data_IF_880112095816
#
_entry.id   IF_880112095816
#
_cell.length_a   1.000
_cell.length_b   1.000
_cell.length_c   1.000
_cell.angle_alpha   90.00
_cell.angle_beta   90.00
_cell.angle_gamma   90.00
#
_symmetry.space_group_name_H-M   'P 1'
#
loop_
_entity.id
_entity.type
_entity.pdbx_description
1 polymer ?
#
# COMPACT_ATOMS: atom_id res chain seq x y z
N UNK A 1 18.68 16.79 -18.12
CA UNK A 1 20.12 16.09 -17.18
C UNK A 1 19.51 15.02 -17.24
N UNK A 2 18.04 13.79 -17.17
CA UNK A 2 18.18 12.59 -16.61
C UNK A 2 17.69 11.70 -17.16
N UNK A 3 18.63 11.41 -18.13
CA UNK A 3 19.19 9.95 -18.59
C UNK A 3 20.28 9.28 -18.13
N UNK A 4 21.02 9.29 -17.28
CA UNK A 4 22.24 8.95 -16.33
C UNK A 4 21.72 7.83 -15.08
N UNK A 5 20.55 7.75 -14.43
CA UNK A 5 19.75 7.16 -13.50
C UNK A 5 19.57 5.62 -14.01
N UNK A 6 19.41 5.72 -15.52
CA UNK A 6 18.76 4.36 -16.22
C UNK A 6 19.60 3.38 -16.23
N UNK A 7 21.21 3.51 -16.37
CA UNK A 7 22.25 2.59 -16.74
C UNK A 7 23.19 1.93 -15.19
N UNK A 8 22.43 2.17 -14.55
CA UNK A 8 23.89 1.38 -13.24
C UNK A 8 23.21 0.53 -12.98
N UNK A 9 23.37 -0.77 -13.47
CA UNK A 9 23.06 -2.26 -13.00
C UNK A 9 22.30 -2.69 -11.49
N UNK A 10 22.90 -1.93 -10.98
CA UNK A 10 22.52 -2.24 -9.93
C UNK A 10 21.04 -1.56 -9.44
N UNK A 11 20.60 -0.46 -9.82
CA UNK A 11 19.34 -0.08 -9.83
C UNK A 11 18.19 -0.94 -10.45
N UNK A 12 18.14 -1.36 -11.41
CA UNK A 12 17.46 -1.84 -12.07
C UNK A 12 16.87 -3.53 -11.45
N UNK A 13 18.29 -4.41 -10.49
CA UNK A 13 17.79 -5.21 -10.16
C UNK A 13 17.15 -5.04 -8.52
N UNK A 14 17.20 -3.64 -7.90
CA UNK A 14 16.64 -3.83 -7.53
C UNK A 14 15.18 -2.79 -7.34
N UNK A 15 15.23 -2.57 -8.45
CA UNK A 15 13.95 -2.14 -8.89
C UNK A 15 13.15 -3.61 -9.52
N UNK A 16 13.58 -4.53 -9.69
CA UNK A 16 13.05 -5.71 -10.12
C UNK A 16 12.89 -6.35 -9.01
N UNK A 17 13.52 -6.68 -7.78
CA UNK A 17 13.14 -7.11 -6.30
C UNK A 17 11.90 -6.31 -5.86
N UNK A 18 11.86 -4.82 -6.12
CA UNK A 18 10.87 -4.57 -5.50
C UNK A 18 9.69 -4.53 -6.04
N UNK A 19 9.31 -4.61 -7.62
CA UNK A 19 8.32 -5.57 -8.33
C UNK A 19 7.93 -7.05 -7.95
N UNK A 20 8.63 -7.38 -7.76
CA UNK A 20 8.47 -8.72 -6.85
C UNK A 20 8.15 -8.90 -5.78
N UNK A 21 8.39 -7.86 -4.65
CA UNK A 21 7.90 -7.87 -3.53
C UNK A 21 6.83 -7.30 -3.87
N UNK A 22 6.29 -6.52 -4.72
CA UNK A 22 5.17 -5.54 -4.65
C UNK A 22 3.75 -6.69 -5.08
N UNK A 23 4.14 -7.50 -5.45
CA UNK A 23 2.87 -8.60 -6.10
C UNK A 23 2.70 -9.22 -4.64
N UNK A 24 3.78 -9.93 -3.60
CA UNK A 24 2.91 -10.25 -2.60
C UNK A 24 2.34 -9.47 -1.32
N UNK A 25 2.75 -8.22 -1.18
CA UNK A 25 2.77 -6.86 -0.58
C UNK A 25 0.90 -6.56 -0.94
N UNK A 26 0.37 -6.60 -2.15
CA UNK A 26 -0.36 -5.94 -2.92
C UNK A 26 -1.59 -6.95 -2.29
N UNK A 27 -1.00 -8.43 -2.27
CA UNK A 27 -1.98 -9.23 -1.93
C UNK A 27 -2.62 -9.74 -0.73
N UNK A 28 -1.64 -9.21 0.23
CA UNK A 28 -1.79 -8.91 1.82
C UNK A 28 -2.43 -7.66 2.22
N UNK A 29 -2.26 -6.44 1.36
CA UNK A 29 -3.12 -5.36 1.69
C UNK A 29 -4.58 -5.36 1.40
N UNK A 30 -5.09 -6.45 0.10
CA UNK A 30 -5.92 -6.83 -0.32
C UNK A 30 -6.81 -7.81 0.98
N UNK A 31 -6.24 -8.53 1.28
CA UNK A 31 -6.34 -9.81 2.23
C UNK A 31 -6.88 -8.79 3.04
N UNK A 32 -5.69 -8.46 3.97
CA UNK A 32 -6.16 -7.10 5.22
C UNK A 32 -7.56 -6.29 5.16
N UNK A 33 -7.57 -5.53 3.85
CA UNK A 33 -8.65 -4.60 3.52
C UNK A 33 -10.26 -5.70 3.52
N UNK A 34 -10.03 -6.37 2.89
CA UNK A 34 -11.37 -7.58 2.85
C UNK A 34 -11.49 -7.71 4.42
N UNK A 35 -10.47 -8.67 5.17
CA UNK A 35 -10.67 -9.00 6.93
C UNK A 35 -11.08 -7.72 7.23
N UNK A 36 -10.64 -6.82 7.18
CA UNK A 36 -11.21 -5.01 7.95
C UNK A 36 -12.85 -5.07 7.76
N UNK A 37 -12.93 -5.24 5.84
CA UNK A 37 -14.38 -5.00 5.84
C UNK A 37 -15.33 -6.41 6.07
N UNK A 38 -15.08 -7.28 6.69
CA UNK A 38 -16.16 -8.54 7.48
C UNK A 38 -15.76 -9.18 8.29
N UNK A 39 -15.17 -7.82 9.13
CA UNK A 39 -14.93 -7.84 10.20
C UNK A 39 -16.23 -7.39 11.63
N UNK A 40 -16.45 -7.81 12.70
CA UNK A 40 -17.82 -7.37 12.89
C UNK A 40 -17.03 -6.86 14.69
N UNK A 41 -15.53 -6.52 14.53
CA UNK A 41 -15.60 -6.17 16.11
C UNK A 41 -14.49 -4.80 16.06
N UNK A 42 -14.43 -4.15 16.77
CA UNK A 42 -13.42 -3.35 16.57
C UNK A 42 -12.03 -4.14 17.16
N UNK A 43 -11.41 -4.47 17.19
CA UNK A 43 -10.22 -5.17 17.50
C UNK A 43 -9.79 -5.57 16.09
N UNK A 44 -10.60 -6.53 15.05
CA UNK A 44 -10.54 -7.04 14.43
C UNK A 44 -10.25 -6.33 12.82
N UNK A 45 -11.11 -4.89 13.17
CA UNK A 45 -11.27 -3.68 12.25
C UNK A 45 -9.70 -3.49 12.05
N UNK A 46 -9.41 -2.36 12.99
CA UNK A 46 -8.24 -2.33 13.76
C UNK A 46 -6.63 -3.40 13.41
N UNK A 47 -6.79 -4.14 13.99
CA UNK A 47 -5.77 -4.96 13.66
C UNK A 47 -5.63 -4.97 12.08
N UNK A 48 -6.86 -5.04 11.23
CA UNK A 48 -6.16 -5.24 9.93
C UNK A 48 -5.69 -3.83 9.26
N UNK A 49 -6.96 -2.71 9.56
CA UNK A 49 -5.48 -1.76 8.83
C UNK A 49 -4.63 -1.65 9.44
N UNK A 50 -4.09 -2.00 10.73
CA UNK A 50 -2.85 -1.36 10.68
C UNK A 50 -2.07 -1.94 10.52
N UNK A 51 -2.42 -3.57 9.99
CA UNK A 51 -1.49 -4.15 9.43
C UNK A 51 -1.70 -3.81 7.66
N UNK A 52 -2.01 -3.46 6.94
CA UNK A 52 -2.52 -3.00 5.81
C UNK A 52 -1.33 -1.36 5.74
N UNK A 53 -1.75 -0.53 6.91
CA UNK A 53 -0.80 0.53 6.85
C UNK A 53 0.66 0.26 7.17
N UNK A 54 0.84 -0.83 8.34
CA UNK A 54 2.66 -0.71 8.05
C UNK A 54 3.47 -1.61 6.80
N UNK A 55 2.60 -1.95 5.30
CA UNK A 55 2.91 -2.86 4.67
C UNK A 55 3.00 -1.59 3.48
N UNK A 56 2.20 -0.65 3.57
CA UNK A 56 1.86 0.76 2.71
C UNK A 56 3.10 1.68 3.37
N UNK A 57 3.09 1.76 4.65
CA UNK A 57 4.71 2.71 4.63
C UNK A 57 6.07 2.03 4.11
N UNK A 58 5.89 0.73 4.38
CA UNK A 58 7.38 0.19 3.61
C UNK A 58 7.40 0.53 2.04
N UNK A 59 5.85 0.48 1.52
CA UNK A 59 6.03 0.97 0.00
C UNK A 59 6.31 1.85 -0.44
N UNK A 60 6.30 3.03 0.43
CA UNK A 60 5.98 4.60 0.42
C UNK A 60 7.31 4.93 0.82
N UNK A 61 8.13 4.19 1.60
CA UNK A 61 9.34 4.78 1.81
C UNK A 61 10.18 3.85 0.58
N UNK A 62 9.94 2.94 -0.05
CA UNK A 62 11.06 2.49 -1.25
C UNK A 62 10.50 2.54 -2.72
N UNK A 63 9.55 3.09 -3.07
CA UNK A 63 9.11 3.89 -4.14
C UNK A 63 9.20 4.46 -4.79
N UNK A 64 9.92 5.67 -3.98
CA UNK A 64 9.90 6.94 -4.81
C UNK A 64 11.67 6.74 -5.14
N UNK A 65 12.26 6.06 -4.24
CA UNK A 65 13.87 6.02 -4.60
C UNK A 65 13.96 5.43 -5.79
N UNK A 66 12.78 4.20 -6.40
CA UNK A 66 12.98 3.95 -7.32
C UNK A 66 12.43 3.60 -8.72
N UNK A 67 12.08 4.83 -8.74
CA UNK A 67 11.07 5.33 -9.45
C UNK A 67 9.30 5.38 -9.90
N UNK A 68 8.97 4.77 -8.92
CA UNK A 68 7.38 4.45 -8.53
C UNK A 68 6.96 5.72 -7.94
N UNK A 69 6.93 6.50 -8.43
CA UNK A 69 6.90 8.25 -8.11
C UNK A 69 4.98 7.75 -7.31
N UNK A 70 4.21 7.76 -8.33
CA UNK A 70 2.64 7.75 -8.39
C UNK A 70 2.24 6.67 -7.11
N UNK A 71 3.05 5.31 -7.67
CA UNK A 71 2.54 4.38 -6.29
C UNK A 71 3.26 4.61 -4.91
N UNK A 72 4.23 5.00 -4.36
CA UNK A 72 4.26 5.89 -3.67
C UNK A 72 3.22 7.10 -2.58
N UNK A 73 3.16 7.79 -3.64
CA UNK A 73 2.14 9.26 -3.16
C UNK A 73 0.78 8.10 -2.72
N UNK A 74 0.17 7.20 -3.55
CA UNK A 74 -0.74 6.52 -2.92
C UNK A 74 -0.91 5.80 -1.84
N UNK A 75 0.58 4.63 -1.74
CA UNK A 75 0.39 4.18 -0.44
C UNK A 75 0.87 5.14 0.76
N UNK A 76 1.34 6.33 0.94
CA UNK A 76 0.78 7.15 1.76
C UNK A 76 -0.21 8.24 2.04
N UNK A 77 -0.92 8.28 0.88
CA UNK A 77 -2.17 8.64 0.96
C UNK A 77 -2.94 7.57 1.95
N UNK A 78 -3.11 6.32 1.47
CA UNK A 78 -3.61 5.18 2.21
C UNK A 78 -3.32 4.93 3.45
N UNK A 79 -1.49 5.34 3.90
CA UNK A 79 -1.03 4.84 5.07
C UNK A 79 -1.65 6.54 6.20
N UNK A 80 -1.73 7.42 5.48
CA UNK A 80 -2.47 8.38 6.61
C UNK A 80 -3.44 8.78 7.08
N UNK A 81 -4.27 8.14 5.67
CA UNK A 81 -5.90 7.38 6.10
C UNK A 81 -6.47 7.19 7.16
N UNK A 82 -5.54 5.57 7.01
CA UNK A 82 -5.66 4.56 7.89
C UNK A 82 -5.07 5.28 9.71
N UNK A 83 -3.93 6.23 9.59
CA UNK A 83 -3.19 6.51 10.55
C UNK A 83 -4.46 7.49 11.35
N UNK A 84 -4.80 8.39 10.44
CA UNK A 84 -5.91 9.36 10.70
C UNK A 84 -7.27 9.07 11.28
N UNK A 85 -7.80 7.84 10.89
CA UNK A 85 -8.79 7.11 11.29
C UNK A 85 -8.49 5.91 12.67
N UNK A 86 -7.92 5.36 12.57
CA UNK A 86 -6.94 4.97 13.98
C UNK A 86 -6.92 5.51 15.11
N UNK A 87 -6.49 6.97 14.88
CA UNK A 87 -6.55 8.01 16.05
C UNK A 87 -7.08 8.69 16.80
N UNK A 88 -8.63 8.59 14.99
CA UNK A 88 -9.41 9.49 15.75
C UNK A 88 -10.98 8.89 16.06
N UNK A 89 -11.99 10.08 16.57
CA UNK A 89 -13.25 9.45 17.11
C UNK A 89 -13.87 8.34 16.89
N UNK A 90 -13.42 8.13 15.79
CA UNK A 90 -14.25 6.82 15.35
C UNK A 90 -13.40 5.84 15.46
N UNK A 91 -12.29 5.74 16.12
CA UNK A 91 -11.43 4.59 16.30
C UNK A 91 -12.24 3.02 16.96
N UNK A 92 -12.92 3.55 17.84
CA UNK A 92 -13.78 2.95 18.69
C UNK A 92 -15.27 2.03 18.49
N UNK A 93 -15.39 2.44 17.15
CA UNK A 93 -16.67 1.45 16.70
C UNK A 93 -16.40 0.39 15.61
N UNK A 94 -17.26 -0.21 15.26
CA UNK A 94 -17.55 -1.31 14.72
C UNK A 94 -17.57 -1.56 13.14
N UNK A 95 -17.29 -0.23 12.65
CA UNK A 95 -17.91 0.45 11.70
C UNK A 95 -16.23 0.60 10.60
N UNK A 96 -16.74 -0.11 9.68
CA UNK A 96 -15.45 -0.51 8.43
C UNK A 96 -15.73 1.28 7.66
N UNK A 97 -14.52 1.73 7.62
CA UNK A 97 -14.32 2.87 6.30
C UNK A 97 -14.37 2.83 5.24
N UNK A 98 -15.33 2.70 4.80
CA UNK A 98 -15.82 2.35 3.18
C UNK A 98 -14.37 3.46 2.67
N UNK A 99 -14.29 4.40 2.67
CA UNK A 99 -13.51 5.30 1.73
C UNK A 99 -12.10 4.92 1.70
N UNK A 100 -11.54 4.33 3.11
CA UNK A 100 -10.25 3.42 3.24
C UNK A 100 -10.47 2.35 2.20
N UNK A 101 -11.39 1.36 2.27
CA UNK A 101 -11.47 0.56 1.59
C UNK A 101 -11.22 0.69 0.25
N UNK A 102 -11.83 1.71 -0.31
CA UNK A 102 -12.04 1.79 -1.69
C UNK A 102 -10.91 2.47 -2.07
N UNK A 103 -10.22 3.11 -1.14
CA UNK A 103 -8.40 3.79 -1.94
C UNK A 103 -7.19 2.59 -1.52
N UNK A 104 -7.45 1.50 -0.35
CA UNK A 104 -6.99 0.25 -0.74
C UNK A 104 -6.82 -0.66 -2.33
N UNK A 105 -8.39 -0.56 -2.71
CA UNK A 105 -8.73 -1.34 -3.85
C UNK A 105 -8.05 -0.01 -4.77
N UNK A 106 -8.35 0.92 -5.28
CA UNK A 106 -7.73 1.64 -6.03
C UNK A 106 -5.96 1.37 -6.14
N UNK A 107 -5.31 1.68 -4.89
CA UNK A 107 -4.16 1.01 -4.56
C UNK A 107 -3.32 -0.24 -5.07
N UNK A 108 -4.47 -1.45 -4.60
CA UNK A 108 -3.79 -2.36 -5.61
C UNK A 108 -4.27 -2.83 -6.91
N UNK A 109 -4.76 -2.21 -7.51
CA UNK A 109 -4.86 -1.58 -8.93
C UNK A 109 -4.10 -0.75 -9.80
N UNK A 110 -3.32 -0.36 -8.87
CA UNK A 110 -1.71 0.02 -9.29
C UNK A 110 -0.94 -0.46 -9.64
N UNK A 111 -1.02 -1.02 -7.91
CA UNK A 111 0.32 -2.01 -7.95
C UNK A 111 0.05 -3.36 -8.98
N UNK A 112 -1.40 -3.64 -9.16
CA UNK A 112 -1.12 -4.82 -10.46
C UNK A 112 -0.73 -4.11 -11.83
N UNK A 113 -1.03 -3.00 -12.36
CA UNK A 113 -0.76 -2.67 -13.29
C UNK A 113 1.11 -2.27 -13.34
N UNK A 114 1.50 -1.55 -12.17
CA UNK A 114 2.95 -1.66 -12.68
C UNK A 114 3.95 -3.37 -12.53
N UNK A 115 3.19 -4.08 -11.69
CA UNK A 115 3.75 -5.55 -11.94
C UNK A 115 3.72 -5.54 -13.50
N UNK A 116 2.55 -5.68 -14.43
CA UNK A 116 1.82 -6.02 -15.10
C UNK A 116 2.68 -5.43 -16.64
N UNK A 117 3.43 -4.10 -15.86
CA UNK A 117 4.45 -3.53 -17.05
C UNK A 117 5.79 -3.93 -16.69
N UNK A 118 5.93 -4.42 -15.86
CA UNK A 118 7.61 -5.02 -15.43
C UNK A 118 7.39 -6.40 -15.19
N UNK A 119 6.62 -7.23 -15.62
CA UNK A 119 6.63 -8.83 -15.90
C UNK A 119 7.14 -9.42 -17.73
#
# INVERSE_FOLDING_TARGET
MTKMLAELPGIERIRKRFVEMLAERQTQIASHGLAAWDATTVEEIKGNLASAQAILHQIAGSAGSLGFEELGRMARKCETQIVDHLAGPSANRADCPIEIISELDGFVAQCRKEIDAHA
#
